data_IF_981027106419
#
_entry.id   IF_981027106419
#
_cell.length_a   1.000
_cell.length_b   1.000
_cell.length_c   1.000
_cell.angle_alpha   90.00
_cell.angle_beta   90.00
_cell.angle_gamma   90.00
#
_symmetry.space_group_name_H-M   'P 1'
#
loop_
_entity.id
_entity.type
_entity.pdbx_description
1 polymer ?
#
# COMPACT_ATOMS: atom_id res chain seq x y z
N UNK A 1 34.81 -13.21 -3.11
CA UNK A 1 34.05 -14.58 -4.30
C UNK A 1 34.14 -13.77 -5.72
N UNK A 2 32.94 -13.08 -5.70
CA UNK A 2 32.30 -12.61 -7.28
C UNK A 2 33.47 -11.97 -8.18
N UNK A 3 34.27 -10.86 -7.49
CA UNK A 3 35.21 -10.68 -8.20
C UNK A 3 36.19 -11.62 -8.61
N UNK A 4 36.59 -12.80 -8.36
CA UNK A 4 37.61 -14.16 -8.79
C UNK A 4 36.98 -14.83 -9.54
N UNK A 5 35.52 -14.82 -10.11
CA UNK A 5 34.73 -15.55 -10.76
C UNK A 5 35.11 -14.30 -11.75
N UNK A 6 34.60 -13.26 -11.81
CA UNK A 6 34.23 -11.98 -12.99
C UNK A 6 35.90 -11.91 -13.68
N UNK A 7 36.77 -12.18 -12.41
CA UNK A 7 38.41 -11.94 -13.13
C UNK A 7 39.08 -13.31 -14.02
N UNK A 8 37.93 -14.87 -13.55
CA UNK A 8 38.41 -15.61 -14.27
C UNK A 8 37.52 -15.97 -15.64
N UNK A 9 36.31 -15.25 -15.54
CA UNK A 9 36.07 -15.13 -17.00
C UNK A 9 36.33 -14.15 -17.90
N UNK A 10 37.47 -13.03 -17.11
CA UNK A 10 38.17 -12.39 -18.44
C UNK A 10 39.58 -12.50 -18.95
N UNK A 11 39.57 -14.04 -18.64
CA UNK A 11 41.10 -14.38 -18.93
C UNK A 11 40.51 -14.93 -20.19
N UNK A 12 41.67 -14.50 -21.27
CA UNK A 12 41.05 -14.91 -22.82
C UNK A 12 41.49 -16.42 -22.02
N UNK A 13 40.92 -17.10 -23.49
CA UNK A 13 41.11 -18.69 -23.99
C UNK A 13 42.16 -18.59 -25.10
N UNK A 14 42.57 -19.71 -25.32
CA UNK A 14 43.52 -20.23 -26.43
C UNK A 14 42.66 -19.94 -27.36
N UNK A 15 42.87 -20.19 -28.91
CA UNK A 15 42.05 -19.81 -30.05
C UNK A 15 41.33 -20.90 -30.45
N UNK A 16 39.92 -20.69 -30.44
CA UNK A 16 39.30 -21.58 -31.29
C UNK A 16 38.29 -22.03 -29.58
N UNK A 17 38.60 -22.40 -28.39
CA UNK A 17 38.20 -22.57 -27.59
C UNK A 17 37.43 -21.49 -26.57
N UNK A 18 36.06 -21.97 -25.98
CA UNK A 18 35.55 -20.98 -25.04
C UNK A 18 35.36 -21.34 -23.36
N UNK A 19 35.80 -20.31 -23.01
CA UNK A 19 35.65 -20.71 -21.57
C UNK A 19 34.48 -20.50 -21.02
N UNK A 20 33.89 -21.17 -19.99
CA UNK A 20 32.95 -21.40 -19.11
C UNK A 20 32.97 -21.88 -18.09
N UNK A 21 32.82 -20.61 -16.98
CA UNK A 21 33.13 -20.83 -15.25
C UNK A 21 31.98 -21.02 -14.67
N UNK A 22 31.91 -22.28 -14.21
CA UNK A 22 31.02 -23.33 -13.76
C UNK A 22 31.61 -23.34 -12.02
N UNK A 23 30.45 -24.09 -11.18
CA UNK A 23 30.37 -24.28 -10.13
C UNK A 23 29.37 -23.24 -9.14
N UNK A 24 29.24 -23.98 -7.77
CA UNK A 24 28.67 -23.14 -6.99
C UNK A 24 28.51 -21.81 -6.29
N UNK A 25 29.39 -21.03 -6.88
CA UNK A 25 29.68 -19.69 -6.37
C UNK A 25 29.51 -19.27 -7.79
N UNK A 26 29.94 -19.55 -8.81
CA UNK A 26 29.69 -19.17 -10.26
C UNK A 26 27.95 -18.78 -10.67
N UNK A 27 27.42 -20.26 -10.36
CA UNK A 27 25.93 -19.96 -10.68
C UNK A 27 25.13 -19.70 -9.98
N UNK A 28 25.28 -19.24 -8.42
CA UNK A 28 24.83 -18.40 -7.24
C UNK A 28 25.09 -16.90 -7.82
N UNK A 29 26.73 -16.69 -8.31
CA UNK A 29 26.47 -15.06 -8.99
C UNK A 29 25.57 -14.80 -10.11
N UNK A 30 25.37 -15.58 -11.30
CA UNK A 30 24.53 -15.57 -12.37
C UNK A 30 23.40 -15.60 -12.25
N UNK A 31 23.12 -16.54 -10.88
CA UNK A 31 21.57 -16.60 -10.35
C UNK A 31 21.26 -15.09 -10.13
N UNK A 32 21.69 -14.55 -9.24
CA UNK A 32 21.61 -12.62 -9.02
C UNK A 32 21.68 -12.06 -9.49
N UNK A 33 22.91 -12.21 -10.51
CA UNK A 33 22.35 -11.17 -12.06
C UNK A 33 21.85 -11.22 -12.95
N UNK A 34 20.79 -12.54 -12.83
CA UNK A 34 20.14 -12.50 -13.75
C UNK A 34 18.63 -12.23 -13.35
N UNK A 35 18.45 -12.42 -11.98
CA UNK A 35 17.40 -11.83 -11.46
C UNK A 35 17.37 -10.35 -11.40
N UNK A 36 18.23 -10.03 -10.77
CA UNK A 36 18.11 -8.42 -10.53
C UNK A 36 18.79 -7.68 -11.99
N UNK A 37 18.88 -8.50 -13.02
CA UNK A 37 19.18 -7.77 -14.59
C UNK A 37 17.65 -7.51 -14.87
N UNK A 38 16.73 -8.85 -14.48
CA UNK A 38 15.21 -8.65 -14.93
C UNK A 38 14.35 -8.03 -14.23
N UNK A 39 14.83 -7.59 -12.70
CA UNK A 39 13.88 -6.84 -11.68
C UNK A 39 13.31 -5.68 -12.13
N UNK A 40 13.97 -4.73 -12.79
CA UNK A 40 13.85 -3.76 -13.13
C UNK A 40 12.94 -3.20 -13.83
N UNK A 41 12.51 -4.36 -14.98
CA UNK A 41 11.41 -4.57 -16.11
C UNK A 41 10.18 -5.06 -15.41
N UNK A 42 10.53 -5.73 -14.21
CA UNK A 42 9.24 -6.18 -13.68
C UNK A 42 9.33 -5.29 -12.90
N UNK A 43 9.85 -4.38 -12.29
CA UNK A 43 9.24 -3.26 -11.23
C UNK A 43 8.66 -2.53 -12.40
N UNK A 44 9.06 -1.80 -13.12
CA UNK A 44 8.03 -0.98 -13.91
C UNK A 44 6.88 -1.81 -14.75
N UNK A 45 7.04 -2.76 -15.46
CA UNK A 45 6.10 -3.12 -15.35
C UNK A 45 4.68 -3.51 -14.68
N UNK A 46 5.14 -3.45 -12.78
CA UNK A 46 3.73 -3.50 -12.69
C UNK A 46 3.35 -1.96 -11.59
N UNK A 47 4.56 -1.29 -11.73
CA UNK A 47 4.17 0.16 -11.37
C UNK A 47 3.19 0.92 -12.33
N UNK A 48 3.82 0.64 -14.03
CA UNK A 48 2.91 1.28 -15.05
C UNK A 48 1.57 0.70 -14.80
N UNK A 49 0.88 -1.30 -14.68
CA UNK A 49 0.31 -1.59 -14.90
C UNK A 49 -0.41 -1.39 -13.59
N UNK A 50 -0.24 -1.05 -12.28
CA UNK A 50 -0.80 -0.46 -11.40
C UNK A 50 -1.24 0.57 -11.08
N UNK A 51 -0.46 1.72 -11.68
CA UNK A 51 -0.98 3.16 -11.85
C UNK A 51 -1.79 3.21 -13.19
N UNK A 52 -1.60 2.69 -14.46
CA UNK A 52 -3.02 2.70 -15.42
C UNK A 52 -3.60 2.60 -15.03
N UNK A 53 -4.02 0.80 -14.31
CA UNK A 53 -5.07 0.04 -13.69
C UNK A 53 -5.66 1.59 -12.78
N UNK A 54 -5.26 1.70 -11.48
CA UNK A 54 -6.23 2.84 -10.87
C UNK A 54 -6.20 4.18 -11.32
N UNK A 55 -5.63 4.52 -12.73
CA UNK A 55 -6.45 5.45 -13.16
C UNK A 55 -7.26 5.73 -13.99
N UNK A 56 -7.90 4.42 -14.38
CA UNK A 56 -8.91 4.02 -15.23
C UNK A 56 -10.23 4.01 -14.49
N UNK A 57 -9.52 3.32 -12.92
CA UNK A 57 -10.82 3.37 -12.16
C UNK A 57 -11.40 4.12 -11.54
N UNK A 58 -10.58 5.07 -11.11
CA UNK A 58 -10.67 6.31 -10.18
C UNK A 58 -10.85 7.41 -10.83
N UNK A 59 -10.06 7.89 -12.18
CA UNK A 59 -9.63 8.38 -12.75
C UNK A 59 -9.45 10.05 -12.13
N UNK A 60 -8.31 9.52 -11.59
CA UNK A 60 -7.46 10.92 -10.53
C UNK A 60 -6.12 10.55 -10.95
N UNK A 61 -5.17 11.35 -10.83
CA UNK A 61 -4.21 11.44 -11.72
C UNK A 61 -3.30 11.28 -10.01
N UNK A 62 -3.54 11.76 -8.79
CA UNK A 62 -3.36 11.64 -7.73
C UNK A 62 -3.50 10.57 -7.01
N UNK A 63 -4.71 9.84 -6.88
CA UNK A 63 -5.05 9.27 -6.51
C UNK A 63 -3.46 7.59 -6.96
N UNK A 64 -3.61 7.47 -8.09
CA UNK A 64 -2.50 6.31 -8.40
C UNK A 64 -1.12 6.43 -7.82
N UNK A 65 -0.96 7.84 -8.12
CA UNK A 65 0.79 8.48 -7.71
C UNK A 65 0.54 8.19 -6.27
N UNK A 66 -0.16 8.77 -5.47
CA UNK A 66 -0.03 8.57 -3.60
C UNK A 66 -0.14 7.19 -3.74
N UNK A 67 -0.44 5.77 -4.39
CA UNK A 67 -0.49 4.51 -4.14
C UNK A 67 0.46 4.02 -4.23
N UNK A 68 1.30 4.27 -5.76
CA UNK A 68 3.13 4.31 -6.08
C UNK A 68 3.38 4.65 -4.79
N UNK A 69 3.68 5.56 -4.17
CA UNK A 69 4.26 6.54 -3.45
C UNK A 69 4.53 5.60 -1.90
N UNK A 70 2.94 5.01 -1.51
CA UNK A 70 2.97 4.46 -0.33
C UNK A 70 3.16 3.44 -0.26
N UNK A 71 3.41 2.60 -1.29
CA UNK A 71 3.63 1.20 -1.68
C UNK A 71 5.64 0.91 -1.69
N UNK A 72 6.44 2.51 -2.16
CA UNK A 72 7.41 2.41 -2.38
C UNK A 72 7.80 2.81 -0.88
N UNK A 73 7.64 3.73 -0.22
CA UNK A 73 7.38 3.95 1.16
C UNK A 73 7.55 2.82 1.80
N UNK A 74 6.62 1.97 1.60
CA UNK A 74 6.00 0.64 2.94
C UNK A 74 7.42 -0.06 2.19
N UNK A 75 7.72 -0.60 1.02
CA UNK A 75 8.83 -0.95 0.54
C UNK A 75 10.34 -0.78 1.08
N UNK A 76 10.24 0.80 1.34
CA UNK A 76 11.81 0.97 1.90
C UNK A 76 11.69 0.34 3.43
N UNK A 77 10.71 0.68 4.21
CA UNK A 77 10.40 0.56 5.48
C UNK A 77 10.43 -1.00 5.31
N UNK A 78 10.07 -1.75 4.98
CA UNK A 78 10.48 -3.62 4.82
C UNK A 78 11.74 -3.71 4.55
N UNK A 79 12.00 -2.90 3.84
CA UNK A 79 13.96 -3.30 3.12
C UNK A 79 14.93 -2.75 4.80
N UNK A 80 14.38 -1.99 4.81
CA UNK A 80 15.38 -1.18 5.95
C UNK A 80 15.11 -2.21 7.19
N UNK A 81 13.70 -2.88 7.59
CA UNK A 81 13.97 -3.49 8.84
C UNK A 81 14.52 -5.14 8.54
N UNK A 82 14.34 -5.25 7.07
CA UNK A 82 15.17 -6.45 6.94
C UNK A 82 16.66 -6.75 7.01
N UNK A 83 17.47 -5.66 6.23
CA UNK A 83 18.47 -4.84 6.49
C UNK A 83 19.00 -4.54 8.34
N UNK A 84 18.35 -4.27 8.95
CA UNK A 84 18.65 -3.90 10.34
C UNK A 84 18.33 -5.29 11.17
N UNK A 85 17.24 -6.33 10.63
CA UNK A 85 17.34 -7.88 11.14
C UNK A 85 18.42 -8.58 11.19
N UNK A 86 18.28 -8.50 9.49
CA UNK A 86 19.47 -9.64 9.25
C UNK A 86 21.68 -9.33 8.98
N UNK A 87 20.95 -7.81 8.39
CA UNK A 87 22.33 -7.69 8.75
C UNK A 87 23.30 -7.34 9.85
N UNK A 88 22.40 -6.61 10.14
CA UNK A 88 22.82 -5.59 11.64
C UNK A 88 22.41 -6.22 12.99
N UNK A 89 21.77 -7.65 12.70
CA UNK A 89 21.25 -8.56 13.62
C UNK A 89 20.52 -8.13 15.28
N UNK A 90 19.90 -7.63 14.84
CA UNK A 90 19.16 -6.64 15.59
C UNK A 90 18.13 -7.67 16.58
N UNK A 91 17.63 -8.69 16.12
CA UNK A 91 17.25 -9.81 16.91
C UNK A 91 18.30 -11.05 17.41
N UNK A 92 19.39 -10.98 17.23
CA UNK A 92 20.66 -11.88 17.43
C UNK A 92 20.78 -12.36 19.13
N UNK A 93 20.03 -10.77 19.75
CA UNK A 93 20.45 -11.24 21.24
C UNK A 93 19.34 -11.83 21.71
N UNK A 94 18.29 -12.30 21.28
CA UNK A 94 16.81 -12.48 21.67
C UNK A 94 16.99 -14.11 22.43
N UNK A 95 16.71 -14.91 23.54
CA UNK A 95 16.42 -15.94 23.55
C UNK A 95 15.55 -16.88 22.36
N UNK A 96 15.96 -18.51 22.44
CA UNK A 96 15.17 -18.59 21.44
C UNK A 96 13.99 -19.32 22.47
N UNK A 97 12.67 -19.12 21.20
CA UNK A 97 13.44 -19.79 19.70
C UNK A 97 13.53 -18.54 18.96
N UNK A 98 13.65 -16.89 19.26
CA UNK A 98 13.72 -15.93 18.67
C UNK A 98 14.80 -15.12 17.68
N UNK A 99 16.11 -16.26 18.51
CA UNK A 99 17.07 -15.86 18.35
C UNK A 99 17.37 -15.82 17.04
N UNK A 100 17.58 -15.14 15.90
CA UNK A 100 18.01 -15.72 14.40
C UNK A 100 19.75 -15.02 14.54
N UNK A 101 20.06 -16.35 13.39
CA UNK A 101 21.73 -15.96 13.39
C UNK A 101 21.83 -14.58 12.07
N UNK A 102 22.77 -13.87 12.86
CA UNK A 102 23.56 -12.65 12.11
C UNK A 102 24.16 -13.30 10.85
N UNK A 103 23.31 -13.05 9.75
CA UNK A 103 23.75 -13.62 8.18
C UNK A 103 24.82 -12.90 7.55
N UNK A 104 24.59 -11.46 7.69
CA UNK A 104 25.73 -10.37 6.81
C UNK A 104 25.39 -10.14 6.05
N UNK A 105 24.13 -10.81 5.70
CA UNK A 105 24.02 -10.63 4.18
C UNK A 105 22.31 -10.98 3.57
N UNK A 106 21.30 -10.12 3.19
CA UNK A 106 20.50 -10.76 2.88
C UNK A 106 20.35 -11.54 1.60
N UNK A 107 19.53 -12.82 1.77
CA UNK A 107 19.27 -13.59 0.53
C UNK A 107 18.72 -13.04 -0.68
N UNK A 108 19.73 -13.27 -1.88
CA UNK A 108 18.94 -12.48 -3.23
C UNK A 108 17.82 -12.49 -3.82
N UNK A 109 16.88 -13.82 -3.22
CA UNK A 109 15.52 -13.81 -3.83
C UNK A 109 14.63 -13.06 -2.61
N UNK A 110 15.09 -13.00 -1.37
CA UNK A 110 14.38 -11.99 -0.57
C UNK A 110 13.20 -10.78 -0.97
N UNK A 111 14.41 -9.72 -1.46
CA UNK A 111 13.87 -8.66 -1.41
C UNK A 111 12.71 -8.66 -2.71
N UNK A 112 13.08 -9.63 -3.79
CA UNK A 112 12.29 -9.74 -5.11
C UNK A 112 10.75 -10.36 -4.45
N UNK A 113 10.83 -11.58 -3.44
CA UNK A 113 9.26 -12.02 -3.01
C UNK A 113 8.95 -10.96 -2.68
N UNK A 114 9.58 -10.39 -1.08
CA UNK A 114 8.90 -8.87 -0.28
C UNK A 114 8.66 -8.60 -1.47
N UNK A 115 8.99 -7.90 -2.63
CA UNK A 115 8.46 -6.81 -3.79
C UNK A 115 7.35 -7.35 -4.19
N UNK A 116 7.38 -8.44 -4.91
CA UNK A 116 6.00 -8.77 -5.57
C UNK A 116 4.91 -9.52 -4.34
N UNK A 117 5.26 -9.86 -3.29
CA UNK A 117 4.38 -10.02 -1.89
C UNK A 117 3.74 -8.97 -1.88
N UNK A 118 4.20 -8.06 -1.41
CA UNK A 118 3.93 -6.41 -0.64
C UNK A 118 3.10 -5.51 -1.52
N UNK A 119 3.70 -5.73 -3.11
CA UNK A 119 3.22 -5.11 -3.97
C UNK A 119 2.08 -5.79 -4.44
N UNK A 120 1.63 -6.91 -4.58
CA UNK A 120 0.60 -7.82 -5.15
C UNK A 120 -0.35 -7.32 -3.85
N UNK A 121 -0.06 -7.92 -2.40
CA UNK A 121 -0.45 -7.31 -1.29
C UNK A 121 -1.27 -5.51 -1.23
N UNK A 122 -0.62 -4.97 -1.63
CA UNK A 122 -0.66 -3.97 -1.49
C UNK A 122 -1.94 -3.11 -2.28
N UNK A 123 -1.63 -3.51 -3.43
CA UNK A 123 -2.27 -3.81 -5.12
C UNK A 123 -3.90 -3.78 -4.40
N UNK A 124 -4.17 -4.79 -4.33
CA UNK A 124 -5.68 -5.42 -3.81
C UNK A 124 -6.41 -4.81 -3.10
N UNK A 125 -5.63 -4.52 -1.78
CA UNK A 125 -6.69 -3.56 -0.78
C UNK A 125 -6.16 -2.00 -1.08
N UNK A 126 -5.65 -1.58 -1.48
CA UNK A 126 -5.56 -0.08 -1.73
C UNK A 126 -7.16 0.03 -3.06
N UNK A 127 -6.78 -1.05 -3.73
CA UNK A 127 -7.98 -0.37 -4.86
C UNK A 127 -9.61 -0.90 -3.80
N UNK A 128 -9.25 -1.83 -3.26
CA UNK A 128 -10.55 -2.05 -2.37
C UNK A 128 -10.90 -1.11 -1.35
N UNK A 129 -10.35 -0.26 -0.58
CA UNK A 129 -10.29 0.63 0.29
C UNK A 129 -10.57 1.92 -0.62
N UNK A 130 -9.94 1.95 -1.58
CA UNK A 130 -9.89 3.36 -2.22
C UNK A 130 -11.67 3.61 -2.99
N UNK A 131 -11.64 2.27 -3.28
CA UNK A 131 -13.38 2.01 -4.16
C UNK A 131 -13.86 2.37 -3.04
N UNK A 132 -14.06 1.67 -1.71
CA UNK A 132 -15.25 1.52 -0.86
C UNK A 132 -15.63 3.58 -0.30
N UNK A 133 -14.16 4.24 0.19
CA UNK A 133 -14.35 5.39 0.12
C UNK A 133 -14.46 6.46 -0.91
N UNK A 134 -14.40 5.89 -2.12
CA UNK A 134 -15.24 6.78 -3.54
C UNK A 134 -16.59 6.64 -3.33
N UNK A 135 -16.95 5.55 -3.05
CA UNK A 135 -18.20 5.18 -3.05
C UNK A 135 -19.61 6.07 -2.01
N UNK A 136 -18.71 6.12 -0.77
CA UNK A 136 -19.43 6.32 0.05
C UNK A 136 -19.17 8.34 0.05
N UNK A 137 -18.23 8.74 -1.10
CA UNK A 137 -17.80 10.49 -1.29
C UNK A 137 -18.48 10.75 -2.46
N UNK A 138 -18.88 9.63 -3.40
CA UNK A 138 -19.76 10.07 -4.39
C UNK A 138 -21.44 10.03 -3.93
N UNK A 139 -21.64 9.45 -2.40
CA UNK A 139 -22.79 9.24 -1.79
C UNK A 139 -22.96 10.46 -1.27
N UNK A 140 -21.95 11.07 -0.67
CA UNK A 140 -22.02 11.94 0.71
C UNK A 140 -21.29 13.04 0.14
N UNK A 141 -20.22 13.13 -0.51
CA UNK A 141 -19.53 14.28 -0.75
C UNK A 141 -18.38 14.85 0.29
N UNK A 142 -18.73 14.14 1.69
CA UNK A 142 -17.34 14.60 2.85
C UNK A 142 -16.84 13.88 2.56
N UNK A 143 -15.22 14.03 2.43
CA UNK A 143 -14.30 13.32 2.22
C UNK A 143 -13.73 12.63 3.81
N UNK A 144 -14.10 13.12 4.47
CA UNK A 144 -13.86 13.08 6.61
C UNK A 144 -14.65 11.80 6.88
N UNK A 145 -15.74 11.96 6.12
CA UNK A 145 -16.65 10.76 6.71
C UNK A 145 -16.11 9.51 5.49
N UNK A 146 -16.33 9.90 4.77
CA UNK A 146 -15.73 8.94 3.21
C UNK A 146 -14.87 8.01 3.80
N UNK A 147 -13.59 8.58 4.07
CA UNK A 147 -12.57 7.88 4.32
C UNK A 147 -12.95 7.07 5.78
N UNK A 148 -13.28 7.56 6.74
CA UNK A 148 -13.47 6.63 8.26
C UNK A 148 -14.52 5.52 8.04
N UNK A 149 -15.48 6.04 7.08
CA UNK A 149 -16.42 5.02 6.87
C UNK A 149 -16.20 3.44 5.92
N UNK A 150 -15.20 3.96 5.19
CA UNK A 150 -14.51 3.20 4.11
C UNK A 150 -13.36 2.26 5.48
N UNK A 151 -12.77 2.78 5.98
CA UNK A 151 -11.69 2.44 6.88
C UNK A 151 -12.42 1.49 7.85
N UNK A 152 -13.21 1.74 8.37
CA UNK A 152 -13.88 0.76 9.44
C UNK A 152 -15.07 -0.35 8.70
N UNK A 153 -14.93 -0.20 7.45
CA UNK A 153 -15.71 -1.40 6.50
C UNK A 153 -14.41 -2.31 6.05
N UNK A 154 -13.47 -1.80 5.19
CA UNK A 154 -12.43 -2.65 4.87
C UNK A 154 -11.61 -2.88 6.33
N UNK A 155 -11.05 -2.76 7.33
CA UNK A 155 -10.58 -2.62 7.94
C UNK A 155 -9.95 -3.96 8.88
N UNK A 156 -11.27 -4.57 9.00
CA UNK A 156 -11.26 -6.21 9.64
C UNK A 156 -10.76 -6.90 8.58
N UNK A 157 -11.01 -6.86 7.24
CA UNK A 157 -10.57 -7.70 6.04
C UNK A 157 -9.21 -7.86 5.78
N UNK A 158 -8.78 -5.88 5.96
CA UNK A 158 -7.00 -5.98 5.98
C UNK A 158 -6.39 -6.82 6.93
N UNK A 159 -6.55 -6.27 8.41
CA UNK A 159 -6.09 -6.86 9.19
C UNK A 159 -6.09 -8.47 9.45
N UNK A 160 -7.20 -8.81 9.21
CA UNK A 160 -7.46 -10.78 9.32
C UNK A 160 -6.74 -11.26 8.21
N UNK A 161 -6.50 -10.31 6.86
CA UNK A 161 -5.51 -11.03 5.82
C UNK A 161 -4.13 -11.23 6.28
N UNK A 162 -3.79 -9.82 6.77
CA UNK A 162 -2.64 -9.62 7.15
C UNK A 162 -2.15 -10.89 8.35
N UNK A 163 -3.13 -10.63 8.99
CA UNK A 163 -2.68 -11.55 10.68
C UNK A 163 -2.26 -13.30 9.61
N UNK A 164 -3.09 -13.64 8.53
CA UNK A 164 -2.96 -14.84 8.04
C UNK A 164 -1.88 -15.13 7.27
N UNK A 165 -1.10 -14.08 6.60
CA UNK A 165 -0.05 -13.99 6.26
C UNK A 165 1.06 -14.33 6.89
N UNK A 166 1.29 -13.04 8.17
CA UNK A 166 2.18 -13.69 8.82
C UNK A 166 2.25 -14.71 10.04
N UNK A 167 1.20 -15.38 10.18
CA UNK A 167 1.42 -16.63 10.69
C UNK A 167 1.37 -17.81 10.16
N UNK A 168 1.77 -17.63 8.96
CA UNK A 168 2.08 -18.44 7.88
C UNK A 168 3.58 -18.49 7.31
N UNK A 169 3.71 -17.44 7.20
CA UNK A 169 5.24 -16.80 7.49
C UNK A 169 6.17 -16.81 8.25
N UNK A 170 5.08 -16.76 9.60
CA UNK A 170 5.79 -16.45 11.12
C UNK A 170 6.39 -18.23 11.18
N UNK A 171 5.30 -19.09 11.06
CA UNK A 171 5.29 -20.52 10.92
C UNK A 171 6.71 -20.94 10.70
N UNK A 172 7.06 -20.58 9.24
CA UNK A 172 8.01 -20.92 8.04
C UNK A 172 9.52 -20.78 9.67
N UNK A 173 9.27 -19.50 9.64
CA UNK A 173 10.77 -18.77 10.49
C UNK A 173 10.51 -19.84 11.90
N UNK A 174 9.49 -20.05 12.33
CA UNK A 174 10.08 -21.28 13.53
C UNK A 174 10.41 -22.47 13.69
N UNK A 175 9.60 -23.17 12.33
CA UNK A 175 9.61 -24.36 12.60
C UNK A 175 10.86 -24.96 11.30
N UNK A 176 11.26 -24.48 10.81
CA UNK A 176 12.34 -24.81 9.61
C UNK A 176 14.07 -24.87 10.58
N UNK A 177 14.45 -26.00 10.11
CA UNK A 177 15.63 -26.41 10.41
C UNK A 177 16.95 -25.52 9.48
N UNK A 178 15.85 -24.96 8.25
CA UNK A 178 17.36 -24.53 7.58
C UNK A 178 17.36 -23.01 7.49
N UNK A 179 18.44 -22.16 7.65
CA UNK A 179 18.14 -20.76 8.23
C UNK A 179 18.19 -20.08 7.25
N UNK A 180 18.15 -20.38 6.15
CA UNK A 180 17.45 -19.39 4.87
C UNK A 180 16.06 -19.39 4.43
N UNK A 181 14.92 -20.93 5.04
CA UNK A 181 14.30 -21.23 5.00
C UNK A 181 13.36 -19.85 6.55
N UNK A 182 14.13 -19.99 7.64
CA UNK A 182 13.52 -19.36 8.68
C UNK A 182 13.68 -17.62 8.24
N UNK A 183 15.05 -17.27 7.49
CA UNK A 183 14.87 -15.76 7.08
C UNK A 183 13.67 -15.69 6.46
N UNK A 184 13.39 -16.29 5.10
CA UNK A 184 12.58 -16.15 4.60
C UNK A 184 10.94 -15.62 4.98
N UNK A 185 10.68 -16.96 6.03
CA UNK A 185 9.85 -16.73 6.99
C UNK A 185 9.97 -15.49 7.54
N UNK A 186 10.68 -15.35 8.41
CA UNK A 186 10.57 -14.29 9.04
C UNK A 186 10.95 -12.68 8.01
N UNK A 187 11.15 -12.68 7.19
CA UNK A 187 11.42 -11.53 6.60
C UNK A 187 10.05 -11.03 5.80
N UNK A 188 9.75 -12.03 5.67
CA UNK A 188 8.87 -12.25 4.99
C UNK A 188 7.09 -11.58 5.93
N UNK A 189 7.29 -12.51 6.88
CA UNK A 189 6.07 -11.86 8.48
C UNK A 189 6.35 -10.05 8.49
N UNK A 190 7.41 -10.02 9.11
CA UNK A 190 7.81 -8.48 9.26
C UNK A 190 7.54 -7.41 8.18
N UNK A 191 7.81 -7.53 6.99
CA UNK A 191 7.59 -6.54 6.46
C UNK A 191 6.10 -6.75 5.70
N UNK A 192 5.31 -7.74 5.99
CA UNK A 192 3.75 -8.20 5.82
C UNK A 192 3.40 -7.10 7.09
N UNK A 193 3.56 -7.49 8.58
CA UNK A 193 3.78 -6.86 9.52
C UNK A 193 3.88 -4.91 9.57
N UNK A 194 5.27 -4.76 9.09
CA UNK A 194 5.02 -3.46 8.92
C UNK A 194 4.09 -2.80 8.37
N UNK A 195 3.57 -3.43 6.55
CA UNK A 195 3.11 -2.60 5.94
C UNK A 195 1.97 -2.28 6.32
N UNK A 196 0.94 -3.31 6.44
CA UNK A 196 -0.31 -3.52 7.31
C UNK A 196 -0.82 -2.95 8.41
N UNK A 197 0.49 -2.50 9.19
CA UNK A 197 0.40 -1.36 10.15
C UNK A 197 0.61 0.26 9.89
N UNK A 198 1.94 0.31 9.83
CA UNK A 198 2.23 1.53 9.99
C UNK A 198 1.84 2.03 8.70
N UNK A 199 2.10 1.85 7.01
CA UNK A 199 1.83 2.30 5.98
C UNK A 199 0.05 1.95 5.50
N UNK A 200 -0.41 1.03 5.73
CA UNK A 200 -2.06 1.08 5.60
C UNK A 200 -2.89 1.24 7.12
N UNK A 201 -2.31 1.04 8.00
CA UNK A 201 -3.19 1.22 9.55
C UNK A 201 -2.95 3.06 9.45
N UNK A 202 -2.19 3.57 9.00
CA UNK A 202 -1.68 4.72 9.93
C UNK A 202 -1.35 5.95 8.44
N UNK A 203 -0.48 5.54 7.77
CA UNK A 203 0.14 6.33 6.51
C UNK A 203 -0.88 6.78 5.31
N UNK A 204 -1.75 5.84 5.26
CA UNK A 204 -2.56 5.70 4.40
C UNK A 204 -4.11 6.37 4.24
N UNK A 205 -4.53 6.27 5.56
CA UNK A 205 -5.83 7.19 5.98
C UNK A 205 -5.28 8.75 6.38
N UNK A 206 -3.81 8.70 7.15
CA UNK A 206 -3.80 10.10 7.20
C UNK A 206 -3.30 10.87 6.03
N UNK A 207 -2.99 10.48 4.96
CA UNK A 207 -2.52 11.17 3.40
C UNK A 207 -4.13 11.27 2.94
N UNK A 208 -4.96 10.50 2.97
CA UNK A 208 -6.49 10.69 2.55
C UNK A 208 -6.61 11.85 2.98
N UNK A 209 -6.87 12.13 4.45
CA UNK A 209 -7.56 13.25 5.05
C UNK A 209 -6.79 14.37 4.90
N UNK A 210 -5.26 14.32 4.71
CA UNK A 210 -4.33 15.87 4.44
C UNK A 210 -4.76 16.34 2.69
N UNK A 211 -5.00 15.36 2.15
CA UNK A 211 -5.20 15.58 0.53
C UNK A 211 -6.20 16.30 0.45
N UNK A 212 -7.30 15.92 1.36
CA UNK A 212 -9.15 16.45 0.51
C UNK A 212 -9.63 16.36 -0.47
N UNK A 213 -9.79 17.58 -0.93
CA UNK A 213 -10.41 17.37 -2.63
C UNK A 213 -9.48 17.17 -3.40
N UNK A 214 -8.57 17.36 -3.09
CA UNK A 214 -7.36 17.23 -4.24
C UNK A 214 -6.67 15.85 -4.60
N UNK A 215 -7.66 14.61 -3.59
CA UNK A 215 -7.24 13.18 -4.29
C UNK A 215 -8.54 13.20 -5.45
N UNK A 216 -9.43 13.74 -5.76
CA UNK A 216 -10.10 13.66 -6.61
C UNK A 216 -10.05 14.67 -7.95
N UNK A 217 -9.04 15.20 -7.96
CA UNK A 217 -8.07 16.00 -9.06
C UNK A 217 -7.76 15.59 -10.38
N UNK A 218 -8.77 15.96 -11.39
CA UNK A 218 -8.44 15.29 -12.79
C UNK A 218 -8.00 16.76 -13.63
N UNK A 219 -6.84 16.93 -14.33
CA UNK A 219 -6.79 17.67 -15.23
C UNK A 219 -7.57 18.31 -16.48
N UNK A 220 -7.58 19.28 -16.42
CA UNK A 220 -8.93 19.71 -17.63
C UNK A 220 -8.84 19.19 -19.18
N UNK A 221 -7.19 18.75 -19.12
CA UNK A 221 -7.38 18.37 -20.50
C UNK A 221 -7.81 16.56 -20.65
N UNK A 222 -7.73 15.89 -19.14
CA UNK A 222 -8.19 14.59 -19.14
C UNK A 222 -9.67 14.63 -19.18
N UNK A 223 -10.33 15.69 -18.70
CA UNK A 223 -11.92 16.04 -17.96
C UNK A 223 -12.77 15.78 -20.05
N UNK A 224 -12.04 16.38 -20.90
CA UNK A 224 -12.67 16.16 -22.31
C UNK A 224 -12.69 14.97 -22.94
N UNK A 225 -11.44 14.60 -22.57
CA UNK A 225 -10.73 13.04 -23.10
C UNK A 225 -12.13 11.86 -22.48
N UNK A 226 -11.87 12.10 -21.39
CA UNK A 226 -12.46 10.86 -20.38
C UNK A 226 -13.92 11.48 -19.49
N UNK A 227 -14.50 12.69 -19.52
CA UNK A 227 -15.67 13.32 -19.15
C UNK A 227 -15.28 13.47 -17.69
N UNK A 228 -16.44 14.20 -17.26
CA UNK A 228 -16.21 14.87 -15.97
C UNK A 228 -15.81 13.91 -14.90
N UNK A 229 -15.10 14.00 -13.93
CA UNK A 229 -14.72 13.63 -12.61
C UNK A 229 -16.33 14.28 -11.77
N UNK A 230 -17.31 13.64 -12.10
CA UNK A 230 -18.37 14.28 -11.53
C UNK A 230 -18.27 13.80 -9.87
N UNK A 231 -18.43 15.33 -9.39
CA UNK A 231 -18.56 15.63 -8.21
C UNK A 231 -18.44 17.14 -6.93
N UNK A 232 -17.18 17.50 -7.64
CA UNK A 232 -16.28 18.88 -7.07
C UNK A 232 -17.16 20.50 -7.32
N UNK A 233 -18.65 20.45 -8.16
CA UNK A 233 -18.36 21.83 -8.69
C UNK A 233 -19.80 22.36 -7.59
N UNK A 234 -20.46 21.80 -7.02
CA UNK A 234 -21.76 21.96 -6.64
C UNK A 234 -21.63 22.68 -4.56
N UNK A 235 -20.65 22.10 -4.11
CA UNK A 235 -20.79 22.23 -2.47
C UNK A 235 -20.22 23.76 -2.07
N UNK A 236 -19.07 24.07 -2.57
CA UNK A 236 -18.55 25.38 -1.92
C UNK A 236 -19.15 26.89 -2.08
N UNK A 237 -20.52 26.37 -3.00
CA UNK A 237 -21.11 27.76 -3.28
C UNK A 237 -22.21 27.89 -2.46
N UNK A 238 -22.59 26.59 -1.85
CA UNK A 238 -24.11 26.49 -1.10
C UNK A 238 -23.34 26.67 0.35
N UNK A 239 -22.31 26.68 0.95
CA UNK A 239 -22.14 26.45 2.09
C UNK A 239 -21.48 28.24 2.96
N UNK A 240 -21.56 28.71 1.56
CA UNK A 240 -20.85 30.11 1.98
C UNK A 240 -22.41 30.99 2.02
N UNK A 241 -23.43 30.92 1.62
CA UNK A 241 -24.60 31.72 0.61
C UNK A 241 -25.66 31.60 2.35
N UNK A 242 -25.80 30.24 3.28
CA UNK A 242 -26.76 29.62 3.79
C UNK A 242 -26.35 30.54 5.42
N UNK A 243 -24.87 31.03 4.86
CA UNK A 243 -24.43 31.64 6.77
C UNK A 243 -24.98 33.15 6.87
N UNK A 244 -25.99 33.38 5.67
CA UNK A 244 -26.15 34.88 5.90
C UNK A 244 -27.61 35.07 5.76
N UNK A 245 -28.06 33.94 5.54
CA UNK A 245 -30.26 33.99 5.91
C UNK A 245 -30.45 33.30 7.60
N UNK A 246 -30.49 33.66 8.67
CA UNK A 246 -31.22 33.66 9.56
C UNK A 246 -32.54 33.22 9.70
N UNK A 247 -32.85 32.57 10.49
CA UNK A 247 -34.88 32.68 10.09
C UNK A 247 -35.17 33.78 10.74
N UNK A 248 -35.77 34.69 9.77
CA UNK A 248 -36.70 35.73 10.15
C UNK A 248 -37.93 34.71 10.93
N UNK A 249 -37.65 35.32 12.60
CA UNK A 249 -38.81 35.36 13.33
C UNK A 249 -39.83 37.02 13.39
N UNK A 250 -40.68 36.19 12.51
CA UNK A 250 -42.03 37.43 12.05
C UNK A 250 -42.82 36.82 13.46
N UNK A 251 -42.98 37.69 14.10
CA UNK A 251 -43.76 38.34 15.46
C UNK A 251 -44.88 39.38 14.95
N UNK A 252 -45.98 38.84 15.25
CA UNK A 252 -47.17 39.25 15.04
C UNK A 252 -48.30 38.53 14.24
N UNK A 253 -49.69 37.75 14.54
CA UNK A 253 -51.12 38.28 14.86
C UNK A 253 -51.55 37.14 15.73
N UNK A 254 -52.60 37.84 16.00
CA UNK A 254 -53.62 37.20 17.21
C UNK A 254 -54.63 35.92 16.57
N UNK A 255 -54.66 34.89 16.54
CA UNK A 255 -56.14 34.18 16.17
C UNK A 255 -56.69 33.20 17.43
N UNK A 256 -58.15 33.27 17.40
CA UNK A 256 -58.62 32.92 18.66
C UNK A 256 -58.66 31.41 18.62
N UNK A 257 -58.47 30.92 19.91
CA UNK A 257 -58.98 29.36 20.40
C UNK A 257 -60.55 29.24 20.80
N UNK A 258 -61.15 28.78 20.60
CA UNK A 258 -63.04 28.35 20.94
C UNK A 258 -62.85 27.60 22.14
N UNK A 259 -63.30 27.56 23.01
CA UNK A 259 -63.61 26.63 24.12
C UNK A 259 -64.87 25.63 23.62
N UNK A 260 -64.51 24.28 24.01
CA UNK A 260 -65.60 23.69 23.67
C UNK A 260 -66.67 23.95 25.14
N UNK A 261 -68.07 23.89 24.67
CA UNK A 261 -68.79 24.00 25.58
C UNK A 261 -69.15 22.44 25.26
N UNK A 262 -69.77 21.84 26.59
CA UNK A 262 -70.24 20.22 26.76
C UNK A 262 -71.64 20.31 26.53
N UNK A 263 -72.54 19.40 26.29
CA UNK A 263 -73.34 18.75 26.74
C UNK A 263 -73.59 17.76 26.45
N UNK A 264 -74.32 16.75 27.90
CA UNK A 264 -74.01 15.90 28.20
C UNK A 264 -75.54 15.73 27.90
N UNK A 265 -76.09 14.34 27.38
CA UNK A 265 -77.18 13.87 27.06
C UNK A 265 -77.23 12.15 26.52
#
# INVERSE_FOLDING_TARGET
MAGLVDSLRLTVPAPGWRLEVAGVSASAIDLTRSLYGGFPYVVALILATTYGLLFLTFRSVLLPLKAVLMNLLSLGASYGALVAVFQMGLLSGLPAPFAFPQMGYVEATLPILLFCTLFGLSMDYEVFLLSRIREEFLATGDNSRSVTVGLQASGRVITGAAAIVVAVAGSFSLAADVVQIKALGLGIALAVLVDATLVRGLLVPATLHLLGAWNWWLPSWLVRVFGPSTGVHSGFATVHGQVTEGPRVDGGATDQVPLPTGSIR
#
